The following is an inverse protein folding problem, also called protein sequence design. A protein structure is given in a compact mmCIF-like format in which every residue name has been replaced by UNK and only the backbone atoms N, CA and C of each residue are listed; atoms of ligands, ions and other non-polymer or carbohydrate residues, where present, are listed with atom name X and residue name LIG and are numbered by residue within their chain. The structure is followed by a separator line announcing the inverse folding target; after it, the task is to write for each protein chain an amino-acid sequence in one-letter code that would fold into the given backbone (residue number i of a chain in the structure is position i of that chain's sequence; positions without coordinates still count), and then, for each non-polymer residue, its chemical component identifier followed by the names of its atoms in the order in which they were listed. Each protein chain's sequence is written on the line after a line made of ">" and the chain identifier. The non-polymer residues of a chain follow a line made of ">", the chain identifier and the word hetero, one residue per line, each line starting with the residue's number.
data_IF_451065997333
#
_entry.id   IF_451065997333
#
_cell.length_a   1.000
_cell.length_b   1.000
_cell.length_c   1.000
_cell.angle_alpha   90.00
_cell.angle_beta   90.00
_cell.angle_gamma   90.00
#
_symmetry.space_group_name_H-M   'P 1'
#
loop_
_entity.id
_entity.type
_entity.pdbx_description
1 polymer ?
#
# COMPACT_ATOMS: atom_id res chain seq x y z
N UNK A 1 33.01 29.57 31.26
CA UNK A 1 33.37 29.13 29.55
C UNK A 1 33.48 28.04 29.40
N UNK A 2 34.19 26.65 30.07
CA UNK A 2 33.99 25.11 29.79
C UNK A 2 32.66 24.34 30.40
N UNK A 3 32.40 24.97 30.56
CA UNK A 3 31.03 23.88 31.13
C UNK A 3 29.96 24.81 30.45
N UNK A 4 29.46 25.61 30.00
CA UNK A 4 28.62 26.02 28.57
C UNK A 4 28.80 25.44 27.58
N UNK A 5 29.81 25.35 27.13
CA UNK A 5 30.09 24.59 25.63
C UNK A 5 29.83 23.37 25.68
N UNK A 6 30.15 22.46 27.09
CA UNK A 6 29.45 21.26 26.99
C UNK A 6 27.94 20.94 27.09
N UNK A 7 27.67 22.02 28.20
CA UNK A 7 26.06 22.06 27.86
C UNK A 7 25.39 22.24 26.24
N UNK A 8 26.27 22.97 25.52
CA UNK A 8 25.88 23.31 24.00
C UNK A 8 25.56 21.80 23.49
N UNK A 9 26.74 21.10 23.62
CA UNK A 9 27.06 20.11 22.74
C UNK A 9 26.17 19.27 23.01
N UNK A 10 26.00 18.61 24.29
CA UNK A 10 24.79 18.17 24.46
C UNK A 10 23.17 18.17 24.42
N UNK A 11 23.15 19.52 24.13
CA UNK A 11 21.81 19.71 23.20
C UNK A 11 21.63 19.49 21.52
N UNK A 12 23.17 19.84 21.13
CA UNK A 12 23.23 19.51 19.78
C UNK A 12 23.03 17.97 19.43
N UNK A 13 23.59 17.16 20.43
CA UNK A 13 23.44 16.18 19.94
C UNK A 13 22.14 15.27 20.57
N UNK A 14 21.24 15.86 21.72
CA UNK A 14 20.10 15.09 21.31
C UNK A 14 19.49 15.94 20.47
N UNK A 15 19.50 16.92 19.96
CA UNK A 15 18.67 17.31 18.69
C UNK A 15 18.83 16.45 17.53
N UNK A 16 20.05 16.04 17.12
CA UNK A 16 20.52 15.70 16.44
C UNK A 16 20.01 13.91 15.71
N UNK A 17 19.45 13.39 17.01
CA UNK A 17 18.87 12.21 17.65
C UNK A 17 17.63 12.10 17.31
N UNK A 18 16.77 13.34 17.20
CA UNK A 18 15.54 13.52 17.00
C UNK A 18 15.06 13.27 15.39
N UNK A 19 16.05 13.39 14.26
CA UNK A 19 16.20 13.39 13.11
C UNK A 19 15.96 12.43 12.38
N UNK A 20 16.29 11.19 12.77
CA UNK A 20 15.94 9.88 12.42
C UNK A 20 15.19 8.79 12.50
N UNK A 21 13.63 9.60 12.50
CA UNK A 21 12.65 8.94 12.08
C UNK A 21 12.13 8.28 10.69
N UNK A 22 12.78 7.44 10.43
CA UNK A 22 13.02 6.96 8.76
C UNK A 22 11.19 6.73 8.62
N UNK A 23 11.53 7.89 7.31
CA UNK A 23 10.37 8.21 6.77
C UNK A 23 9.48 6.71 6.13
N UNK A 24 8.16 6.44 6.99
CA UNK A 24 7.29 5.66 6.12
C UNK A 24 6.98 5.62 4.76
N UNK A 25 6.52 4.49 3.75
CA UNK A 25 6.31 4.53 2.27
C UNK A 25 5.09 4.41 2.31
N UNK A 26 4.31 4.93 1.12
CA UNK A 26 3.15 4.39 0.47
C UNK A 26 3.21 3.40 -0.27
N UNK A 27 2.71 2.24 0.11
CA UNK A 27 2.48 0.73 -0.43
C UNK A 27 1.35 1.48 -1.07
N UNK A 28 0.65 1.16 -2.17
CA UNK A 28 -0.23 0.86 -3.18
C UNK A 28 -0.14 -0.29 -3.57
N UNK A 29 -1.36 -0.94 -3.63
CA UNK A 29 -1.34 -1.83 -4.03
C UNK A 29 -2.65 -2.28 -4.88
N UNK A 30 -2.80 -2.20 -5.81
CA UNK A 30 -3.78 -2.32 -7.41
C UNK A 30 -4.07 -3.69 -7.74
N UNK A 31 -5.20 -4.44 -7.19
CA UNK A 31 -5.78 -5.45 -7.38
C UNK A 31 -6.77 -6.09 -8.06
N UNK A 32 -6.40 -6.75 -9.45
CA UNK A 32 -7.97 -7.10 -10.22
C UNK A 32 -8.82 -7.85 -9.30
N UNK A 33 -10.31 -7.49 -9.25
CA UNK A 33 -11.21 -8.27 -8.96
C UNK A 33 -12.21 -8.40 -9.99
N UNK A 34 -11.94 -8.94 -11.39
CA UNK A 34 -13.00 -9.84 -12.35
C UNK A 34 -12.82 -10.92 -12.26
N UNK A 35 -13.43 -11.27 -12.34
CA UNK A 35 -13.98 -13.05 -11.78
C UNK A 35 -12.92 -13.57 -12.74
N UNK A 36 -12.41 -13.18 -13.79
CA UNK A 36 -11.30 -14.30 -14.37
C UNK A 36 -9.92 -14.39 -13.48
N UNK A 37 -9.80 -13.69 -12.31
CA UNK A 37 -8.78 -13.99 -11.24
C UNK A 37 -9.36 -14.94 -10.14
N UNK A 38 -10.38 -15.44 -10.60
CA UNK A 38 -10.71 -16.77 -9.34
C UNK A 38 -10.23 -17.55 -9.62
N UNK A 39 -9.67 -18.14 -10.06
CA UNK A 39 -8.96 -19.48 -10.20
C UNK A 39 -7.64 -19.64 -9.44
N UNK A 40 -7.12 -17.88 -9.54
CA UNK A 40 -6.31 -17.74 -8.95
C UNK A 40 -6.34 -17.15 -7.19
N UNK A 41 -7.55 -17.00 -7.05
CA UNK A 41 -7.64 -16.17 -5.39
C UNK A 41 -7.31 -16.79 -4.31
N UNK A 42 -7.38 -18.38 -4.68
CA UNK A 42 -6.59 -18.68 -3.37
C UNK A 42 -4.81 -19.00 -3.29
N UNK A 43 -4.30 -18.79 -4.55
CA UNK A 43 -3.02 -18.51 -4.44
C UNK A 43 -2.82 -16.90 -4.27
N UNK A 44 -2.98 -16.19 -4.42
CA UNK A 44 -3.30 -14.79 -4.00
C UNK A 44 -3.41 -14.68 -2.64
N UNK A 45 -4.22 -15.17 -1.95
CA UNK A 45 -4.61 -15.08 -0.43
C UNK A 45 -3.22 -15.91 0.34
N UNK A 46 -3.14 -17.43 0.18
CA UNK A 46 -2.18 -18.41 0.77
C UNK A 46 -1.01 -17.60 0.76
N UNK A 47 0.00 -17.20 -0.62
CA UNK A 47 1.13 -16.90 -0.67
C UNK A 47 1.51 -15.31 -0.95
N UNK A 48 0.96 -14.32 -2.37
CA UNK A 48 0.43 -13.08 -2.01
C UNK A 48 0.68 -12.04 -1.22
N UNK A 49 -0.29 -12.09 -0.46
CA UNK A 49 -0.21 -11.09 0.23
C UNK A 49 0.13 -11.14 2.08
N UNK A 50 0.87 -12.51 2.01
CA UNK A 50 2.03 -13.02 2.90
C UNK A 50 3.21 -12.35 2.53
N UNK A 51 3.39 -12.59 1.43
CA UNK A 51 4.76 -12.02 0.94
C UNK A 51 4.77 -10.38 0.47
N UNK A 52 3.21 -9.92 0.44
CA UNK A 52 3.30 -8.24 0.02
C UNK A 52 3.33 -7.96 1.56
N UNK A 53 2.58 -8.02 2.59
CA UNK A 53 2.67 -7.75 3.71
C UNK A 53 4.29 -7.90 4.62
N UNK A 54 4.93 -9.14 4.31
CA UNK A 54 6.19 -9.30 5.14
C UNK A 54 7.00 -8.66 4.30
N UNK A 55 7.48 -8.42 3.26
CA UNK A 55 8.18 -7.96 2.45
C UNK A 55 8.76 -6.48 2.06
N UNK A 56 7.44 -6.40 2.17
CA UNK A 56 7.12 -4.23 1.86
C UNK A 56 6.56 -3.55 2.76
N UNK A 57 5.71 -4.25 4.04
CA UNK A 57 5.12 -2.97 4.46
C UNK A 57 5.65 -3.72 6.11
N UNK A 58 5.77 -2.13 6.57
CA UNK A 58 6.76 -2.03 7.85
C UNK A 58 6.13 -1.49 8.43
N UNK A 59 6.57 -1.19 10.12
CA UNK A 59 6.14 0.10 10.30
C UNK A 59 6.05 1.37 10.44
N UNK A 60 5.44 2.37 10.58
CA UNK A 60 5.43 3.36 10.21
C UNK A 60 4.50 3.75 8.42
N UNK A 61 4.78 3.03 7.70
CA UNK A 61 4.19 2.76 6.26
C UNK A 61 2.81 2.82 6.08
N UNK A 62 2.20 3.60 5.03
CA UNK A 62 1.05 3.57 5.10
C UNK A 62 0.72 2.53 3.56
N UNK A 63 -0.03 1.42 3.91
CA UNK A 63 -0.98 0.76 3.20
C UNK A 63 -2.42 0.87 2.80
N UNK A 64 -2.47 1.18 1.13
CA UNK A 64 -3.53 1.02 0.39
C UNK A 64 -4.03 0.33 -0.80
N UNK A 65 -4.82 -0.06 -0.53
CA UNK A 65 -6.27 -0.96 -1.30
C UNK A 65 -6.92 -0.21 -2.12
N UNK A 66 -6.49 -0.50 -4.00
CA UNK A 66 -7.54 -0.10 -4.73
C UNK A 66 -8.02 -1.07 -5.62
N UNK A 67 -8.95 -1.74 -5.48
CA UNK A 67 -10.07 -2.69 -6.63
C UNK A 67 -9.95 -1.59 -7.75
N UNK A 68 -9.86 -2.92 -9.31
CA UNK A 68 -10.36 -2.99 -10.28
C UNK A 68 -11.31 -3.86 -10.63
N UNK A 69 -12.47 -3.99 -11.61
CA UNK A 69 -13.08 -4.52 -12.25
C UNK A 69 -13.87 -4.11 -13.18
N UNK A 70 -15.26 -3.67 -13.77
CA UNK A 70 -15.87 -2.55 -14.74
C UNK A 70 -15.79 -1.31 -13.96
N UNK A 71 -15.33 -1.71 -12.50
CA UNK A 71 -15.13 0.45 -11.53
C UNK A 71 -14.02 -0.13 -10.70
N UNK A 72 -13.30 1.24 -10.58
CA UNK A 72 -12.94 1.09 -9.45
C UNK A 72 -12.79 2.01 -8.51
N UNK A 73 -12.43 1.32 -6.82
CA UNK A 73 -12.44 1.45 -5.97
C UNK A 73 -11.29 1.42 -4.59
N UNK A 74 -11.45 2.21 -3.56
CA UNK A 74 -10.52 2.79 -2.97
C UNK A 74 -11.21 1.79 -1.59
N UNK A 75 -10.24 0.80 -1.26
CA UNK A 75 -11.11 -0.47 -0.31
C UNK A 75 -10.57 -0.58 0.88
N UNK A 76 -9.14 0.42 1.11
CA UNK A 76 -8.62 0.46 2.81
C UNK A 76 -6.89 1.40 1.97
N UNK A 77 -7.70 2.47 3.14
CA UNK A 77 -6.29 3.14 4.09
C UNK A 77 -5.91 2.56 4.92
N UNK A 78 -4.63 2.18 5.38
CA UNK A 78 -4.33 1.83 6.92
C UNK A 78 -2.55 1.83 7.17
N UNK A 79 -2.70 2.96 7.77
CA UNK A 79 -1.26 2.95 8.65
C UNK A 79 -0.86 2.47 9.73
N UNK A 80 0.50 1.81 8.94
CA UNK A 80 0.84 0.46 9.80
C UNK A 80 1.56 0.77 11.22
N UNK A 81 0.91 0.84 12.16
CA UNK A 81 1.50 1.18 13.35
C UNK A 81 1.74 -0.19 14.39
N UNK A 82 1.08 -1.21 14.45
CA UNK A 82 1.65 -2.67 14.48
C UNK A 82 0.83 -3.74 13.86
N UNK A 83 0.96 -5.23 14.61
CA UNK A 83 0.80 -6.02 13.66
C UNK A 83 -1.27 -6.35 13.56
N UNK A 84 -2.01 -5.64 14.22
CA UNK A 84 -3.28 -5.59 14.19
C UNK A 84 -3.72 -4.76 12.91
N UNK A 85 -3.02 -3.95 12.31
CA UNK A 85 -3.42 -3.04 11.25
C UNK A 85 -2.78 -3.88 10.05
N UNK A 86 -1.37 -4.70 10.21
CA UNK A 86 -1.51 -5.43 8.99
C UNK A 86 -2.14 -6.85 9.07
N UNK A 87 -3.03 -7.12 10.54
CA UNK A 87 -3.96 -8.05 10.20
C UNK A 87 -5.31 -7.21 9.48
N UNK A 88 -5.22 -6.25 9.47
CA UNK A 88 -7.04 -5.39 8.52
C UNK A 88 -6.72 -5.46 7.41
N UNK A 89 -5.40 -5.37 7.31
CA UNK A 89 -5.29 -5.32 5.90
C UNK A 89 -5.39 -6.80 5.07
N UNK A 90 -4.83 -7.86 5.74
CA UNK A 90 -5.18 -9.02 4.91
C UNK A 90 -6.48 -9.44 5.20
N UNK A 91 -7.43 -9.08 6.55
CA UNK A 91 -9.09 -9.33 6.52
C UNK A 91 -9.54 -8.67 5.33
N UNK A 92 -8.84 -7.60 4.68
CA UNK A 92 -9.48 -6.35 3.57
C UNK A 92 -10.19 -7.19 2.04
N UNK A 93 -8.40 -7.70 1.78
CA UNK A 93 -8.00 -8.65 1.16
C UNK A 93 -9.18 -9.95 1.03
N UNK A 94 -8.94 -11.08 1.98
CA UNK A 94 -10.08 -11.59 1.92
C UNK A 94 -11.16 -11.54 2.04
N UNK A 95 -12.15 -10.45 2.16
CA UNK A 95 -13.35 -10.30 1.86
C UNK A 95 -13.98 -9.90 0.08
N UNK A 96 -12.43 -9.29 -0.41
CA UNK A 96 -12.77 -8.95 -1.80
C UNK A 96 -12.42 -9.66 -3.08
N UNK A 97 -13.82 -10.65 -2.85
CA UNK A 97 -14.37 -11.55 -3.72
C UNK A 97 -14.45 -11.31 -5.13
N UNK A 98 -13.51 -11.93 -6.26
CA UNK A 98 -13.14 -11.43 -7.19
C UNK A 98 -15.02 -11.69 -7.74
N UNK A 99 -15.60 -10.80 -7.91
CA UNK A 99 -17.11 -11.40 -9.08
C UNK A 99 -17.66 -10.22 -10.06
N UNK A 100 -16.59 -8.99 -10.49
CA UNK A 100 -16.47 -8.48 -11.38
C UNK A 100 -16.28 -8.71 -12.20
N UNK A 101 -17.07 -8.75 -13.58
CA UNK A 101 -17.65 -9.11 -15.12
C UNK A 101 -16.59 -8.84 -15.92
N UNK A 102 -15.82 -7.91 -15.67
CA UNK A 102 -15.23 -7.10 -16.70
C UNK A 102 -13.71 -6.95 -15.91
N UNK A 103 -12.71 -6.75 -16.77
CA UNK A 103 -11.07 -6.15 -16.12
C UNK A 103 -10.28 -5.08 -16.90
N UNK A 104 -11.25 -3.76 -16.71
CA UNK A 104 -10.42 -2.55 -17.02
C UNK A 104 -9.62 -1.82 -16.24
N UNK A 105 -8.36 -2.74 -17.24
CA UNK A 105 -7.40 -2.56 -16.38
C UNK A 105 -6.60 -1.05 -16.10
N UNK A 106 -6.87 -0.26 -17.30
CA UNK A 106 -6.51 1.34 -17.96
C UNK A 106 -7.33 2.00 -16.83
N UNK A 107 -8.50 1.90 -16.50
CA UNK A 107 -9.34 3.07 -15.54
C UNK A 107 -8.74 2.46 -13.87
N UNK A 108 -8.38 1.33 -13.63
CA UNK A 108 -7.36 1.06 -12.32
C UNK A 108 -6.49 2.03 -12.18
N UNK A 109 -5.35 1.56 -13.62
CA UNK A 109 -4.00 2.34 -13.15
C UNK A 109 -3.58 3.78 -13.43
N UNK A 110 -4.95 4.40 -14.14
CA UNK A 110 -5.34 6.07 -14.64
C UNK A 110 -5.38 6.35 -13.08
N UNK A 111 -6.96 6.05 -12.42
CA UNK A 111 -7.09 6.37 -10.84
C UNK A 111 -6.28 6.07 -9.95
N UNK A 112 -5.21 4.96 -10.41
CA UNK A 112 -4.46 5.15 -9.46
C UNK A 112 -2.64 5.50 -9.43
N UNK A 113 -2.56 6.07 -10.59
CA UNK A 113 -2.10 7.37 -11.04
C UNK A 113 -2.03 8.80 -10.33
N UNK A 114 -4.02 8.73 -10.62
CA UNK A 114 -4.19 9.81 -9.86
C UNK A 114 -4.13 10.08 -8.53
N UNK A 115 -4.47 8.84 -7.68
CA UNK A 115 -4.29 8.71 -6.45
C UNK A 115 -2.99 8.70 -5.87
N UNK A 116 -1.77 8.30 -6.15
CA UNK A 116 -0.61 8.47 -5.81
C UNK A 116 0.21 9.75 -5.80
N UNK A 117 -0.76 10.27 -6.95
CA UNK A 117 -0.11 11.73 -7.07
C UNK A 117 -0.15 12.56 -6.39
N UNK A 118 -1.50 12.48 -5.79
CA UNK A 118 -2.53 13.31 -4.86
C UNK A 118 -1.85 12.63 -3.27
N UNK A 119 -1.06 11.78 -2.73
CA UNK A 119 -0.86 11.58 -1.87
C UNK A 119 0.39 12.60 -1.29
N UNK A 120 0.75 12.74 -0.10
CA UNK A 120 1.32 13.60 0.58
C UNK A 120 2.88 13.03 -0.07
N UNK A 121 3.85 14.38 -0.10
CA UNK A 121 5.44 14.21 -0.65
C UNK A 121 5.83 13.11 0.40
N UNK A 122 5.83 11.98 0.41
CA UNK A 122 6.93 11.09 0.72
C UNK A 122 7.94 11.11 0.12
N UNK A 123 8.89 10.61 0.49
CA UNK A 123 10.42 9.76 -0.22
C UNK A 123 10.14 8.59 -1.24
N UNK A 124 9.24 7.81 -0.41
CA UNK A 124 8.75 6.83 -0.98
C UNK A 124 7.52 6.13 -1.47
N UNK A 125 7.50 6.07 -2.19
CA UNK A 125 6.32 5.49 -3.18
C UNK A 125 6.56 4.12 -3.73
N UNK A 126 5.64 3.28 -3.43
CA UNK A 126 5.50 1.84 -4.01
C UNK A 126 4.25 1.23 -4.67
N UNK A 127 4.36 0.90 -5.77
CA UNK A 127 2.87 0.69 -6.62
C UNK A 127 3.25 -0.78 -6.65
N UNK A 128 2.23 -1.79 -6.37
CA UNK A 128 2.25 -3.22 -6.38
C UNK A 128 0.79 -3.58 -7.05
N UNK A 129 1.28 -4.42 -8.34
CA UNK A 129 -0.28 -4.71 -9.20
C UNK A 129 -0.26 -6.15 -9.55
N UNK A 130 -1.15 -6.29 -8.72
CA UNK A 130 -1.53 -7.82 -9.08
C UNK A 130 -2.75 -8.33 -10.15
N UNK A 131 -3.28 -9.09 -11.02
CA UNK A 131 -3.75 -9.60 -11.87
C UNK A 131 -3.17 -10.49 -12.80
N UNK A 132 -4.02 -11.04 -13.40
CA UNK A 132 -3.91 -12.08 -14.52
C UNK A 132 -3.62 -12.16 -15.88
N UNK A 133 -3.58 -10.69 -16.21
CA UNK A 133 -3.17 -10.20 -17.31
C UNK A 133 -3.82 -10.01 -18.33
N UNK A 134 -5.40 -10.49 -18.15
CA UNK A 134 -6.32 -10.32 -19.20
C UNK A 134 -7.16 -8.97 -19.18
N UNK A 135 -7.06 -8.44 -20.33
CA UNK A 135 -8.09 -7.02 -20.76
C UNK A 135 -9.28 -7.37 -20.98
N UNK A 136 -10.07 -7.21 -20.43
CA UNK A 136 -11.42 -7.27 -21.33
C UNK A 136 -12.79 -5.95 -20.16
N UNK A 137 -12.55 -4.63 -20.78
CA UNK A 137 -13.19 -3.77 -20.30
C UNK A 137 -14.82 -3.94 -20.94
N UNK A 138 -15.62 -2.76 -19.78
CA UNK A 138 -16.96 -2.89 -20.48
C UNK A 138 -16.93 -2.77 -21.76
N UNK A 139 -18.28 -3.35 -22.26
CA UNK A 139 -19.25 -2.79 -23.59
C UNK A 139 -19.70 -0.80 -23.51
N UNK A 140 -19.09 -0.65 -24.11
CA UNK A 140 -19.54 0.87 -24.19
C UNK A 140 -21.36 0.84 -24.35
#
# INVERSE_FOLDING_TARGET
>A
MRNVKRFIAVIVLLCASCVLFASGADIVVLMDASGTILPWFDQVNSRILPDITRKFVRQGDTFHLISFNSRVNLEIVQPVQNEQDVSRVVSRFMLLYPLGQNSDFLSGLNYTHQYVSSLPERENKIVIIISDGIFNPPEN
#
